data_IF_112740577483
#
_entry.id   IF_112740577483
#
_cell.length_a   1.000
_cell.length_b   1.000
_cell.length_c   1.000
_cell.angle_alpha   90.00
_cell.angle_beta   90.00
_cell.angle_gamma   90.00
#
_symmetry.space_group_name_H-M   'P 1'
#
loop_
_entity.id
_entity.type
_entity.pdbx_description
1 polymer ?
#
# COMPACT_ATOMS: atom_id res chain seq x y z
N UNK A 1 38.62 13.13 -16.83
CA UNK A 1 37.78 12.47 -16.99
C UNK A 1 37.18 11.77 -16.16
N UNK A 2 35.63 12.01 -15.25
CA UNK A 2 35.70 10.77 -14.22
C UNK A 2 34.11 10.96 -13.99
N UNK A 3 33.38 10.94 -15.12
CA UNK A 3 31.78 11.24 -15.00
C UNK A 3 30.95 10.63 -13.86
N UNK A 4 30.83 10.99 -12.77
CA UNK A 4 30.15 11.12 -11.63
C UNK A 4 28.50 10.46 -11.80
N UNK A 5 28.55 9.44 -12.14
CA UNK A 5 27.00 8.73 -12.44
C UNK A 5 26.31 9.11 -11.41
N UNK A 6 25.76 10.21 -11.11
CA UNK A 6 24.78 10.33 -10.48
C UNK A 6 23.49 10.00 -10.50
N UNK A 7 23.82 8.35 -9.89
CA UNK A 7 22.38 7.52 -9.95
C UNK A 7 21.03 8.22 -8.86
N UNK A 8 20.50 8.82 -9.74
CA UNK A 8 18.78 9.44 -9.10
C UNK A 8 18.73 8.25 -8.69
N UNK A 9 18.23 8.06 -7.30
CA UNK A 9 17.75 7.00 -6.25
C UNK A 9 16.60 6.34 -6.99
N UNK A 10 16.59 4.86 -7.49
CA UNK A 10 15.32 4.97 -7.68
C UNK A 10 14.57 5.17 -6.58
N UNK A 11 13.27 4.86 -6.80
CA UNK A 11 11.64 4.96 -6.42
C UNK A 11 12.03 4.28 -5.34
N UNK A 12 11.59 4.08 -4.30
CA UNK A 12 11.15 2.98 -2.97
C UNK A 12 10.57 1.92 -3.48
N UNK A 13 10.13 0.56 -3.61
CA UNK A 13 9.29 0.19 -3.62
C UNK A 13 8.14 0.04 -2.65
N UNK A 14 6.71 -0.49 -2.95
CA UNK A 14 5.92 -0.18 -2.03
C UNK A 14 6.32 -0.97 -0.87
N UNK A 15 6.99 -2.51 -0.69
CA UNK A 15 7.54 -2.81 0.37
C UNK A 15 8.13 -2.07 1.16
N UNK A 16 9.48 -1.20 0.43
CA UNK A 16 10.15 -0.71 1.41
C UNK A 16 9.15 1.01 2.02
N UNK A 17 8.61 1.37 1.12
CA UNK A 17 7.71 2.38 1.75
C UNK A 17 6.60 2.37 3.14
N UNK A 18 6.01 0.60 3.38
CA UNK A 18 5.73 -0.17 4.23
C UNK A 18 6.69 -0.37 5.46
N UNK A 19 7.78 -0.81 5.23
CA UNK A 19 8.84 -0.71 6.51
C UNK A 19 8.99 0.87 6.79
N UNK A 20 8.97 1.79 5.98
CA UNK A 20 9.60 3.12 6.74
C UNK A 20 8.53 3.43 7.23
N UNK A 21 7.57 3.58 6.84
CA UNK A 21 6.19 3.64 7.32
C UNK A 21 6.03 3.44 8.88
N UNK A 22 6.53 2.24 9.17
CA UNK A 22 6.03 1.25 10.46
C UNK A 22 7.41 1.74 11.45
N UNK A 23 8.55 1.94 10.38
CA UNK A 23 10.20 1.50 11.48
C UNK A 23 10.45 2.73 11.71
N UNK A 24 9.65 3.80 10.93
CA UNK A 24 10.44 5.51 11.16
C UNK A 24 9.63 6.54 11.53
N UNK A 25 8.33 6.23 10.69
CA UNK A 25 7.10 7.17 10.55
C UNK A 25 6.55 7.08 11.75
N UNK A 26 5.61 5.85 12.48
CA UNK A 26 5.04 5.79 13.06
C UNK A 26 5.68 5.99 14.95
N UNK A 27 7.14 5.56 15.07
CA UNK A 27 7.98 4.94 15.79
C UNK A 27 8.83 6.17 16.45
N UNK A 28 9.41 7.07 15.44
CA UNK A 28 10.17 7.98 15.40
C UNK A 28 9.67 9.51 15.29
N UNK A 29 8.78 9.51 13.79
CA UNK A 29 8.57 10.86 13.93
C UNK A 29 6.90 11.15 14.50
N UNK A 30 6.41 10.22 15.00
CA UNK A 30 5.15 9.99 15.10
C UNK A 30 4.90 10.06 16.60
N UNK A 31 6.32 9.43 17.22
CA UNK A 31 6.29 8.64 18.57
C UNK A 31 4.94 8.04 19.28
N UNK A 32 4.33 7.40 18.30
CA UNK A 32 2.85 6.69 18.72
C UNK A 32 3.59 5.69 19.64
N UNK A 33 2.17 5.24 20.66
CA UNK A 33 2.53 4.24 21.29
C UNK A 33 2.55 2.68 20.87
N UNK A 34 3.47 2.33 21.68
CA UNK A 34 3.37 0.10 20.87
C UNK A 34 1.67 -0.39 20.31
N UNK A 35 1.26 -0.27 21.36
CA UNK A 35 -0.15 -0.29 21.04
C UNK A 35 -1.02 0.22 19.66
N UNK A 36 -0.71 1.69 19.79
CA UNK A 36 -0.85 2.01 18.53
C UNK A 36 -0.41 1.71 17.03
N UNK A 37 0.77 1.32 17.57
CA UNK A 37 1.93 0.68 16.19
C UNK A 37 1.01 -0.15 15.90
N UNK A 38 0.86 -1.34 16.91
CA UNK A 38 0.04 -2.69 16.79
C UNK A 38 -0.93 -2.39 16.16
N UNK A 39 -2.11 -2.05 16.53
CA UNK A 39 -3.56 -1.43 15.91
C UNK A 39 -3.34 -1.23 14.48
N UNK A 40 -2.36 -0.06 14.22
CA UNK A 40 -1.66 -0.04 12.63
C UNK A 40 -1.15 -1.02 11.84
N UNK A 41 -0.44 -2.29 12.58
CA UNK A 41 -0.22 -3.59 11.62
C UNK A 41 -1.03 -4.20 11.50
N UNK A 42 -2.34 -4.48 12.44
CA UNK A 42 -3.37 -5.40 12.36
C UNK A 42 -4.32 -4.92 11.23
N UNK A 43 -4.48 -3.32 11.04
CA UNK A 43 -5.24 -2.94 10.16
C UNK A 43 -4.71 -3.20 8.68
N UNK A 44 -3.28 -3.04 9.17
CA UNK A 44 -2.25 -3.57 7.40
C UNK A 44 -2.67 -4.60 6.75
N UNK A 45 -2.32 -5.91 7.51
CA UNK A 45 -2.84 -6.99 7.43
C UNK A 45 -4.37 -7.10 6.86
N UNK A 46 -5.31 -6.66 7.24
CA UNK A 46 -6.64 -6.91 6.96
C UNK A 46 -6.71 -5.75 5.68
N UNK A 47 -5.92 -4.56 5.34
CA UNK A 47 -5.71 -3.80 4.06
C UNK A 47 -5.19 -4.69 2.65
N UNK A 48 -4.10 -5.36 3.22
CA UNK A 48 -3.32 -5.90 2.43
C UNK A 48 -4.18 -7.77 1.75
N UNK A 49 -4.97 -8.61 2.67
CA UNK A 49 -5.48 -9.62 2.22
C UNK A 49 -6.71 -9.55 1.56
N UNK A 50 -7.48 -7.99 2.01
CA UNK A 50 -8.28 -7.81 1.38
C UNK A 50 -8.09 -6.76 0.02
N UNK A 51 -6.98 -6.28 -0.54
CA UNK A 51 -6.33 -5.66 -1.70
C UNK A 51 -5.41 -7.10 -2.59
N UNK A 52 -5.09 -8.36 -2.18
CA UNK A 52 -4.95 -9.48 -2.57
C UNK A 52 -5.94 -9.96 -3.12
N UNK A 53 -7.07 -10.23 -2.48
CA UNK A 53 -8.73 -10.73 -3.06
C UNK A 53 -8.96 -9.90 -4.18
N UNK A 54 -9.20 -8.29 -3.87
CA UNK A 54 -9.67 -7.57 -4.62
C UNK A 54 -8.70 -7.82 -6.46
N UNK A 55 -7.65 -7.29 -6.04
CA UNK A 55 -6.34 -7.40 -7.09
C UNK A 55 -6.09 -8.56 -7.72
N UNK A 56 -6.38 -9.97 -6.77
CA UNK A 56 -5.62 -10.79 -7.13
C UNK A 56 -4.05 -11.20 -7.98
N UNK A 57 -3.14 -10.31 -6.75
CA UNK A 57 -1.87 -10.09 -6.57
C UNK A 57 -1.59 -10.61 -4.96
N UNK A 58 -0.39 -10.76 -5.27
CA UNK A 58 0.32 -11.48 -3.86
C UNK A 58 0.62 -10.22 -3.16
N UNK A 59 0.30 -10.10 -1.56
CA UNK A 59 1.03 -8.59 -1.07
C UNK A 59 2.68 -8.30 -1.21
N UNK A 60 3.05 -9.13 -1.62
CA UNK A 60 4.78 -9.10 -1.61
C UNK A 60 5.01 -8.56 -3.48
N UNK A 61 3.91 -8.61 -4.18
CA UNK A 61 4.03 -7.98 -5.83
C UNK A 61 3.17 -6.81 -6.13
N UNK A 62 2.97 -6.08 -4.57
CA UNK A 62 1.68 -5.13 -5.02
C UNK A 62 2.84 -4.25 -5.06
N UNK A 63 2.65 -2.89 -6.02
CA UNK A 63 3.09 -1.63 -5.99
C UNK A 63 2.28 -0.34 -6.00
N UNK A 64 2.67 0.40 -5.32
CA UNK A 64 1.80 1.45 -5.14
C UNK A 64 0.59 1.98 -5.75
N UNK A 65 1.21 1.98 -7.10
CA UNK A 65 0.45 1.55 -8.56
C UNK A 65 -0.81 1.40 -8.30
N UNK A 66 -0.85 0.09 -7.97
CA UNK A 66 -2.13 -0.96 -7.76
C UNK A 66 -3.20 -0.26 -6.99
N UNK A 67 -2.78 0.50 -6.21
CA UNK A 67 -4.03 1.36 -4.86
C UNK A 67 -5.01 2.58 -5.47
N UNK A 68 -5.05 2.27 -6.04
CA UNK A 68 -6.12 3.27 -6.96
C UNK A 68 -7.60 3.31 -6.46
N UNK A 69 -8.08 4.34 -6.37
CA UNK A 69 -9.61 4.33 -5.91
C UNK A 69 -10.49 3.56 -6.82
N UNK A 70 -9.89 3.37 -8.04
CA UNK A 70 -11.22 2.52 -8.73
C UNK A 70 -10.92 1.36 -8.77
N UNK A 71 -10.07 0.65 -8.16
CA UNK A 71 -9.94 -0.57 -7.87
C UNK A 71 -10.59 -1.26 -6.80
N UNK A 72 -11.06 -0.31 -5.66
CA UNK A 72 -12.15 -0.13 -4.78
C UNK A 72 -13.24 0.09 -5.10
N UNK A 73 -13.87 0.71 -6.34
CA UNK A 73 -15.38 1.25 -6.63
C UNK A 73 -16.58 0.08 -6.96
N UNK A 74 -16.39 -0.96 -6.95
CA UNK A 74 -17.00 -2.28 -7.84
C UNK A 74 -17.96 -2.30 -6.35
N UNK A 75 -18.51 -1.41 -5.33
CA UNK A 75 -19.84 -1.32 -4.61
C UNK A 75 -20.65 -0.65 -5.38
N UNK A 76 -20.25 0.31 -5.97
CA UNK A 76 -21.30 1.10 -6.74
C UNK A 76 -22.12 0.43 -7.64
N UNK A 77 -23.23 -0.64 -7.24
CA UNK A 77 -24.21 -0.94 -8.51
C UNK A 77 -24.06 -2.08 -8.82
N UNK A 78 -24.37 -2.97 -9.19
CA UNK A 78 -24.66 -3.99 -10.21
C UNK A 78 -25.42 -2.94 -11.74
N UNK A 79 -24.64 -3.37 -13.24
CA UNK A 79 -25.33 -3.30 -14.10
C UNK A 79 -27.16 -3.49 -13.56
N UNK A 80 -28.11 -2.95 -13.65
CA UNK A 80 -29.35 -3.58 -13.80
C UNK A 80 -29.58 -3.74 -15.13
N UNK A 81 -30.16 -5.19 -15.31
CA UNK A 81 -30.64 -5.64 -16.02
C UNK A 81 -31.24 -4.91 -17.20
N UNK A 82 -31.06 -4.36 -18.00
CA UNK A 82 -32.45 -4.28 -19.18
C UNK A 82 -33.67 -4.83 -18.97
N UNK A 83 -34.46 -3.96 -18.19
CA UNK A 83 -35.59 -5.05 -18.74
C UNK A 83 -36.87 -5.09 -19.99
N UNK A 84 -36.51 -5.94 -20.16
CA UNK A 84 -37.21 -6.56 -21.77
C UNK A 84 -38.50 -5.70 -22.11
#
# INVERSE_FOLDING_TARGET
MSSADHRKPASPSFAALVQSFFAEHLTQQRALSPQTVAAYRDAFVLFLDFAQTRLHKTPTTLSLADLTPAAYAHHAGRPTDPVR
#
